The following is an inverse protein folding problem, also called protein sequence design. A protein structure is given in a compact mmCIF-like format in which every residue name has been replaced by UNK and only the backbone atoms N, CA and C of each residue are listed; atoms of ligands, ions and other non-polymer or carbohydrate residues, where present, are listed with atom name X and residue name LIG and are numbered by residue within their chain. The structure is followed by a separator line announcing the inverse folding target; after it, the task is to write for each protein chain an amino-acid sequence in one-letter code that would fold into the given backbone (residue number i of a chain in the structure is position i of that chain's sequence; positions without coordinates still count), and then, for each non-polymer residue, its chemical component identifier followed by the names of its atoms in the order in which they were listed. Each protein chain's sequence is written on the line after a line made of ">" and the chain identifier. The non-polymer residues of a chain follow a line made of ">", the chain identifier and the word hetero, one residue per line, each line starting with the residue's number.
data_IF_837450074296
#
_entry.id   IF_837450074296
#
_cell.length_a   1.000
_cell.length_b   1.000
_cell.length_c   1.000
_cell.angle_alpha   90.00
_cell.angle_beta   90.00
_cell.angle_gamma   90.00
#
_symmetry.space_group_name_H-M   'P 1'
#
loop_
_entity.id
_entity.type
_entity.pdbx_description
1 polymer ?
#
# COMPACT_ATOMS: atom_id res chain seq x y z
N UNK A 1 16.91 23.77 24.71
CA UNK A 1 15.53 23.85 23.18
C UNK A 1 14.97 22.69 23.10
N UNK A 2 13.60 22.44 23.09
CA UNK A 2 13.47 21.50 22.95
C UNK A 2 12.47 21.31 21.65
N UNK A 3 13.31 20.16 20.93
CA UNK A 3 13.33 19.93 19.65
C UNK A 3 11.60 19.36 19.73
N UNK A 4 10.66 19.61 19.59
CA UNK A 4 9.13 18.67 19.22
C UNK A 4 9.28 18.40 18.20
N UNK A 5 10.29 17.65 17.56
CA UNK A 5 9.88 16.62 16.34
C UNK A 5 8.69 16.10 16.67
N UNK A 6 7.53 17.07 16.28
CA UNK A 6 5.87 15.70 16.21
C UNK A 6 5.85 14.90 15.52
N UNK A 7 5.99 13.66 16.51
CA UNK A 7 6.28 12.02 15.88
C UNK A 7 5.26 12.16 14.13
N UNK A 8 6.22 12.46 13.39
CA UNK A 8 5.41 12.28 12.29
C UNK A 8 5.61 10.86 11.65
N UNK A 9 3.82 10.43 11.59
CA UNK A 9 3.55 9.27 11.61
C UNK A 9 4.22 8.59 9.77
N UNK A 10 5.46 8.00 9.67
CA UNK A 10 5.84 7.97 8.37
C UNK A 10 5.58 6.32 7.86
N UNK A 11 4.68 6.28 6.58
CA UNK A 11 4.43 4.79 6.17
C UNK A 11 5.51 3.89 6.29
N UNK A 12 6.52 4.75 6.10
CA UNK A 12 8.05 3.42 6.23
C UNK A 12 8.24 3.05 7.10
N UNK A 13 7.84 3.55 8.29
CA UNK A 13 8.06 3.11 9.67
C UNK A 13 7.49 1.82 9.74
N UNK A 14 5.44 2.14 9.15
CA UNK A 14 4.84 1.18 9.72
C UNK A 14 5.00 -0.41 9.26
N UNK A 15 5.30 -0.96 8.05
CA UNK A 15 6.04 -1.51 7.76
C UNK A 15 7.63 -1.54 6.85
N UNK A 16 8.08 -1.64 7.65
CA UNK A 16 9.38 -1.85 8.18
C UNK A 16 10.35 -1.48 6.31
N UNK A 17 10.00 -0.30 5.82
CA UNK A 17 10.36 0.20 4.26
C UNK A 17 9.43 -0.38 3.52
N UNK A 18 8.60 -0.94 3.73
CA UNK A 18 7.81 -1.40 2.40
C UNK A 18 6.69 -0.51 1.78
N UNK A 19 6.16 -0.31 0.95
CA UNK A 19 4.91 0.84 0.41
C UNK A 19 3.90 -0.20 0.76
N UNK A 20 2.83 -0.55 1.35
CA UNK A 20 1.81 -1.36 0.98
C UNK A 20 1.00 -0.43 -0.60
N UNK A 21 0.55 -1.45 -1.03
CA UNK A 21 -0.27 -1.55 -2.50
C UNK A 21 -1.28 -2.04 -2.49
N UNK A 22 -2.69 -1.63 -2.57
CA UNK A 22 -3.74 -2.54 -2.64
C UNK A 22 -3.80 -3.35 -4.14
N UNK A 23 -3.99 -4.51 -4.36
CA UNK A 23 -4.02 -5.16 -6.11
C UNK A 23 -5.32 -5.93 -6.29
N UNK A 24 -6.05 -5.45 -7.31
CA UNK A 24 -7.10 -6.80 -7.51
C UNK A 24 -6.69 -6.75 -9.04
N UNK A 25 -7.35 -8.32 -9.59
CA UNK A 25 -7.03 -8.73 -11.07
C UNK A 25 -8.55 -9.29 -11.26
N UNK A 26 -8.84 -8.98 -12.21
CA UNK A 26 -9.69 -9.84 -13.05
C UNK A 26 -8.61 -10.88 -14.26
N UNK A 27 -9.09 -12.00 -14.24
CA UNK A 27 -8.35 -13.38 -15.08
C UNK A 27 -9.56 -13.77 -16.16
N UNK A 28 -9.20 -14.41 -16.79
CA UNK A 28 -10.09 -15.20 -17.86
C UNK A 28 -10.09 -16.60 -17.03
N UNK A 29 -9.35 -17.24 -16.07
CA UNK A 29 -9.62 -18.18 -15.16
C UNK A 29 -8.66 -18.30 -14.15
N UNK A 30 -8.70 -19.69 -13.28
CA UNK A 30 -7.76 -19.73 -12.22
C UNK A 30 -6.32 -20.13 -12.19
N UNK A 31 -5.85 -20.21 -12.87
CA UNK A 31 -4.26 -21.08 -13.68
C UNK A 31 -3.62 -19.55 -13.94
N UNK A 32 -2.59 -19.17 -13.13
CA UNK A 32 -2.24 -18.05 -13.48
C UNK A 32 -1.10 -18.25 -14.13
N UNK A 33 -0.66 -19.42 -14.52
CA UNK A 33 0.50 -19.68 -15.50
C UNK A 33 -0.05 -19.60 -17.40
N UNK A 34 -1.62 -20.10 -17.53
CA UNK A 34 -2.43 -19.96 -18.56
C UNK A 34 -3.40 -19.37 -18.97
N UNK A 35 -3.82 -18.74 -18.01
CA UNK A 35 -5.20 -18.00 -17.74
C UNK A 35 -4.74 -16.64 -17.86
N UNK A 36 -5.23 -15.63 -19.03
CA UNK A 36 -5.23 -14.08 -19.36
C UNK A 36 -5.59 -12.98 -18.08
N UNK A 37 -4.24 -12.28 -17.92
CA UNK A 37 -5.11 -10.97 -17.45
C UNK A 37 -5.82 -10.31 -18.15
N UNK A 38 -6.73 -10.05 -17.32
CA UNK A 38 -7.84 -9.03 -18.38
C UNK A 38 -8.11 -7.94 -17.64
N UNK A 39 -7.91 -7.49 -16.27
CA UNK A 39 -8.01 -6.19 -15.91
C UNK A 39 -7.15 -6.48 -14.74
N UNK A 40 -6.50 -4.79 -14.37
CA UNK A 40 -6.05 -4.81 -12.88
C UNK A 40 -5.96 -3.64 -12.45
N UNK A 41 -6.44 -3.46 -10.95
CA UNK A 41 -6.47 -2.25 -10.56
C UNK A 41 -5.50 -2.24 -9.33
N UNK A 42 -4.75 -1.18 -9.13
CA UNK A 42 -3.91 -0.75 -8.10
C UNK A 42 -3.91 0.34 -7.24
N UNK A 43 -4.04 0.39 -6.11
CA UNK A 43 -4.37 1.47 -4.74
C UNK A 43 -2.70 1.65 -3.96
N UNK A 44 -2.49 3.22 -4.14
CA UNK A 44 -1.10 3.05 -3.20
C UNK A 44 -2.01 3.88 -1.68
N UNK A 45 -1.64 2.77 -1.22
CA UNK A 45 -2.11 3.72 0.14
C UNK A 45 -1.06 4.72 0.80
N UNK A 46 -1.53 5.66 1.36
CA UNK A 46 -1.01 7.03 2.01
C UNK A 46 -1.48 6.91 3.42
N UNK A 47 -0.20 7.23 4.31
CA UNK A 47 -0.38 7.12 5.76
C UNK A 47 -0.60 8.94 6.24
N UNK A 48 -1.42 8.57 7.13
CA UNK A 48 -1.73 10.10 7.86
C UNK A 48 -0.82 10.23 8.68
N UNK A 49 -1.19 11.70 9.36
CA UNK A 49 -0.58 12.14 10.37
C UNK A 49 -0.76 11.72 11.89
N UNK A 50 -2.09 11.20 11.95
CA UNK A 50 -2.77 10.73 12.68
C UNK A 50 -2.62 9.17 13.10
N UNK A 51 -1.58 8.83 12.12
CA UNK A 51 -1.69 7.00 12.18
C UNK A 51 -2.55 6.06 11.94
N UNK A 52 -3.57 6.85 11.09
CA UNK A 52 -4.34 6.36 9.72
C UNK A 52 -3.85 6.01 8.78
N UNK A 53 -4.88 5.00 7.61
CA UNK A 53 -4.42 4.87 6.34
C UNK A 53 -5.51 4.79 5.48
N UNK A 54 -5.34 5.60 3.93
CA UNK A 54 -6.71 5.80 3.31
C UNK A 54 -6.39 4.66 2.15
#
# INVERSE_FOLDING_TARGET
>A
MGDDVSDTFLIADRFRGFLPIVVDVETGGFNSKTDALLEIAAVLIEGQVDGTIL
#
